data_IF_028805190969
#
_entry.id   IF_028805190969
#
_cell.length_a   1.000
_cell.length_b   1.000
_cell.length_c   1.000
_cell.angle_alpha   90.00
_cell.angle_beta   90.00
_cell.angle_gamma   90.00
#
_symmetry.space_group_name_H-M   'P 1'
#
loop_
_entity.id
_entity.type
_entity.pdbx_description
1 polymer ?
#
# COMPACT_ATOMS: atom_id res chain seq x y z
N UNK A 1 5.89 -9.75 2.82
CA UNK A 1 5.21 -8.69 3.17
C UNK A 1 5.35 -7.44 2.09
N UNK A 2 4.57 -6.94 1.89
CA UNK A 2 4.34 -5.89 1.52
C UNK A 2 4.65 -4.37 2.32
N UNK A 3 5.37 -3.62 1.63
CA UNK A 3 5.54 -2.19 2.87
C UNK A 3 5.38 -0.77 1.94
N UNK A 4 4.27 -0.03 2.13
CA UNK A 4 3.97 0.66 1.75
C UNK A 4 4.73 2.29 2.51
N UNK A 5 5.64 2.93 2.36
CA UNK A 5 6.21 4.19 3.27
C UNK A 5 5.16 5.35 2.63
N UNK A 6 4.42 5.60 3.10
CA UNK A 6 4.23 7.23 3.01
C UNK A 6 3.98 8.24 4.38
N UNK A 7 3.84 9.73 3.86
CA UNK A 7 3.99 10.60 5.26
C UNK A 7 2.40 11.06 5.66
N UNK A 8 1.51 11.20 4.52
CA UNK A 8 0.40 11.71 4.85
C UNK A 8 -1.17 10.56 4.07
N UNK A 9 -2.35 10.92 4.52
CA UNK A 9 -3.28 10.14 4.43
C UNK A 9 -3.36 8.57 4.53
N UNK A 10 -2.70 8.15 5.44
CA UNK A 10 -2.22 6.98 5.89
C UNK A 10 -3.42 5.86 5.87
N UNK A 11 -4.62 6.35 6.72
CA UNK A 11 -5.64 5.46 6.76
C UNK A 11 -6.61 5.64 5.39
N UNK A 12 -6.12 6.17 4.92
CA UNK A 12 -7.17 6.04 3.59
C UNK A 12 -6.67 5.22 2.30
N UNK A 13 -4.95 5.25 2.65
CA UNK A 13 -4.24 4.14 2.17
C UNK A 13 -4.30 2.93 2.60
N UNK A 14 -4.38 2.73 3.63
CA UNK A 14 -4.93 1.47 4.36
C UNK A 14 -5.80 1.24 3.85
N UNK A 15 -7.34 1.46 3.75
CA UNK A 15 -8.59 1.30 3.31
C UNK A 15 -8.35 1.23 1.69
N UNK A 16 -7.84 1.94 1.08
CA UNK A 16 -7.83 1.57 -0.53
C UNK A 16 -7.01 0.47 -0.79
N UNK A 17 -6.08 0.06 -0.04
CA UNK A 17 -5.47 -1.37 -0.43
C UNK A 17 -6.12 -2.23 -0.19
N UNK A 18 -6.45 -2.39 1.40
CA UNK A 18 -7.60 -3.80 1.81
C UNK A 18 -8.87 -3.78 1.05
N UNK A 19 -9.21 -2.87 0.32
CA UNK A 19 -9.91 -2.80 -1.01
C UNK A 19 -9.72 -3.12 -1.88
N UNK A 20 -8.33 -3.67 -1.95
CA UNK A 20 -8.08 -3.72 -3.46
C UNK A 20 -7.85 -5.27 -4.20
N UNK A 21 -7.23 -6.31 -3.11
CA UNK A 21 -7.69 -7.86 -3.25
C UNK A 21 -8.00 -8.33 -1.38
N UNK A 22 -8.35 -9.20 -1.47
CA UNK A 22 -8.73 -9.92 -0.87
C UNK A 22 -8.10 -10.50 -0.26
N UNK A 23 -7.19 -11.03 -0.76
CA UNK A 23 -5.40 -11.45 0.39
C UNK A 23 -4.70 -10.46 0.97
N UNK A 24 -5.07 -9.12 0.41
CA UNK A 24 -4.05 -8.11 1.56
C UNK A 24 -4.86 -7.68 2.39
N UNK A 25 -3.87 -8.18 3.93
CA UNK A 25 -4.49 -7.74 4.95
C UNK A 25 -3.21 -6.34 5.92
N UNK A 26 -4.21 -5.36 6.37
CA UNK A 26 -3.09 -4.59 7.20
C UNK A 26 -2.52 -4.94 8.44
N UNK A 27 -1.10 -5.20 8.55
CA UNK A 27 -0.65 -6.15 9.47
C UNK A 27 -0.51 -4.69 10.72
N UNK A 28 -0.06 -3.38 10.44
CA UNK A 28 0.44 -2.58 11.56
C UNK A 28 1.43 -1.55 11.02
N UNK A 29 1.25 -0.06 11.50
CA UNK A 29 2.39 0.96 11.17
C UNK A 29 3.70 0.87 11.98
N UNK A 30 4.63 1.38 11.34
CA UNK A 30 6.11 1.87 11.73
C UNK A 30 6.02 2.85 11.29
N UNK A 31 6.01 3.88 12.13
CA UNK A 31 6.36 5.32 11.63
C UNK A 31 5.75 5.85 10.24
N UNK A 32 6.21 5.88 9.20
CA UNK A 32 5.94 6.44 7.67
C UNK A 32 5.51 5.18 7.19
N UNK A 33 5.84 3.58 7.59
CA UNK A 33 5.79 2.30 7.15
C UNK A 33 5.12 1.79 7.30
N UNK A 34 3.61 1.50 6.24
CA UNK A 34 2.59 0.51 6.34
C UNK A 34 2.81 -0.59 6.31
N UNK A 35 2.74 -1.97 6.46
CA UNK A 35 2.97 -3.43 6.65
C UNK A 35 1.46 -4.09 6.37
N UNK A 36 1.64 -4.62 4.98
CA UNK A 36 0.27 -5.86 4.88
C UNK A 36 1.16 -6.95 4.31
N UNK A 37 0.68 -7.88 4.85
CA UNK A 37 0.48 -9.08 4.60
C UNK A 37 0.02 -9.80 3.44
N UNK A 38 -0.43 -10.52 2.38
CA UNK A 38 -0.60 -11.19 1.23
C UNK A 38 -0.22 -12.60 0.93
N UNK A 39 -0.96 -12.97 0.12
CA UNK A 39 -0.54 -14.42 -0.41
C UNK A 39 0.34 -14.48 -1.79
N UNK A 40 0.43 -13.62 -2.39
CA UNK A 40 1.16 -13.16 -3.34
C UNK A 40 1.88 -11.53 -3.51
N UNK A 41 2.53 -11.37 -2.51
CA UNK A 41 3.25 -9.92 -2.81
C UNK A 41 4.07 -9.63 -3.17
N UNK A 42 4.61 -10.40 -4.50
CA UNK A 42 5.59 -9.90 -6.10
C UNK A 42 4.21 -9.54 -6.75
N UNK A 43 3.66 -10.16 -7.22
CA UNK A 43 2.69 -9.61 -7.71
C UNK A 43 1.83 -8.62 -7.59
N UNK A 44 1.53 -8.45 -6.58
CA UNK A 44 0.75 -7.36 -6.11
C UNK A 44 1.51 -5.93 -5.58
N UNK A 45 2.49 -5.60 -4.58
CA UNK A 45 3.18 -4.56 -4.90
C UNK A 45 3.04 -3.70 -5.68
N UNK A 46 3.77 -3.91 -6.94
CA UNK A 46 3.60 -3.25 -8.47
C UNK A 46 1.89 -3.17 -8.41
N UNK A 47 0.89 -4.26 -8.73
CA UNK A 47 -0.32 -3.07 -8.82
C UNK A 47 -0.71 -2.38 -7.75
N UNK A 48 -0.35 -2.52 -6.32
CA UNK A 48 -0.37 -1.56 -5.72
C UNK A 48 -0.44 -0.16 -6.14
N UNK A 49 0.93 -0.18 -6.23
CA UNK A 49 2.03 0.95 -6.81
C UNK A 49 1.17 1.89 -7.92
N UNK A 50 0.99 1.32 -9.48
CA UNK A 50 0.23 1.71 -10.16
C UNK A 50 -0.69 2.14 -9.60
N UNK A 51 -1.71 1.22 -8.76
CA UNK A 51 -3.41 1.83 -8.72
C UNK A 51 -3.15 3.06 -7.79
N UNK A 52 -2.19 3.18 -6.62
CA UNK A 52 -2.17 4.42 -6.15
C UNK A 52 -1.24 5.20 -6.47
N UNK A 53 -0.81 5.45 -7.91
CA UNK A 53 -0.24 6.70 -8.86
C UNK A 53 -1.07 6.56 -9.69
N UNK A 54 -2.50 6.06 -9.96
CA UNK A 54 -3.53 6.46 -10.95
C UNK A 54 -4.55 6.65 -10.07
N UNK A 55 -4.98 6.46 -8.81
CA UNK A 55 -6.00 7.52 -8.04
C UNK A 55 -5.36 9.01 -7.80
N UNK A 56 -6.05 10.08 -8.29
CA UNK A 56 -6.09 11.08 -7.90
C UNK A 56 -6.18 11.95 -6.73
N UNK A 57 -6.42 10.93 -5.43
CA UNK A 57 -6.30 11.18 -4.00
C UNK A 57 -5.13 11.10 -3.76
N UNK A 58 -4.22 10.50 -4.37
CA UNK A 58 -2.79 9.78 -3.79
C UNK A 58 -1.89 10.05 -4.85
N UNK A 59 -2.00 10.46 -6.11
CA UNK A 59 -1.34 11.17 -7.57
C UNK A 59 0.02 12.41 -7.00
N UNK A 60 -0.20 13.12 -6.11
CA UNK A 60 0.31 14.04 -5.56
C UNK A 60 0.99 13.84 -4.39
N UNK A 61 0.96 12.73 -3.87
CA UNK A 61 1.63 12.09 -2.76
C UNK A 61 3.21 11.76 -2.67
N UNK A 62 3.86 11.71 -2.53
CA UNK A 62 5.19 11.03 -2.42
C UNK A 62 4.86 9.10 -1.48
N UNK A 63 4.94 8.25 -2.35
CA UNK A 63 5.07 7.04 -1.60
C UNK A 63 5.83 6.31 -2.30
N UNK A 64 6.34 5.37 -2.30
CA UNK A 64 7.50 3.96 -2.28
C UNK A 64 7.00 2.61 -1.73
N UNK A 65 6.69 1.50 -2.60
CA UNK A 65 6.01 0.48 -2.32
C UNK A 65 7.19 -0.38 -2.77
N UNK A 66 7.28 -1.44 -1.57
CA UNK A 66 8.32 -2.60 -1.56
C UNK A 66 7.97 -4.15 -1.01
N UNK A 67 8.49 -4.98 -1.41
CA UNK A 67 8.74 -6.26 -1.03
C UNK A 67 9.51 -6.49 0.30
N UNK A 68 9.16 -7.47 1.19
CA UNK A 68 10.09 -7.38 2.41
C UNK A 68 9.83 -8.80 2.38
#
# INVERSE_FOLDING_TARGET
MIVINCALMQNEIISFVEAYHESIHFEKKAGIGLQFSSDDEKTLAPEIKKALKADPRFKALFFNVEVK
#
